data_IF_914274588798
#
_entry.id   IF_914274588798
#
_cell.length_a   1.000
_cell.length_b   1.000
_cell.length_c   1.000
_cell.angle_alpha   90.00
_cell.angle_beta   90.00
_cell.angle_gamma   90.00
#
_symmetry.space_group_name_H-M   'P 1'
#
loop_
_entity.id
_entity.type
_entity.pdbx_description
1 polymer ?
#
# COMPACT_ATOMS: atom_id res chain seq x y z
N UNK A 1 30.70 52.80 44.38
CA UNK A 1 30.87 52.50 43.22
C UNK A 1 30.75 51.08 42.90
N UNK A 2 29.67 50.56 42.52
CA UNK A 2 29.24 50.00 40.92
C UNK A 2 30.09 48.96 40.81
N UNK A 3 29.95 47.53 41.07
CA UNK A 3 29.87 46.51 39.57
C UNK A 3 28.87 45.48 40.03
N UNK A 4 27.86 45.13 39.27
CA UNK A 4 27.14 43.93 39.23
C UNK A 4 27.62 42.89 38.08
N UNK A 5 27.82 41.73 37.98
CA UNK A 5 28.70 40.60 37.18
C UNK A 5 27.49 39.82 36.65
N UNK A 6 26.44 40.24 35.45
CA UNK A 6 25.34 39.32 34.71
C UNK A 6 26.39 37.82 34.46
N UNK A 7 26.27 37.20 34.77
CA UNK A 7 26.39 35.66 34.20
C UNK A 7 25.29 35.64 32.74
N UNK A 8 25.72 35.59 31.83
CA UNK A 8 24.98 35.27 30.75
C UNK A 8 24.71 33.92 30.44
N UNK A 9 23.54 33.31 30.67
CA UNK A 9 22.58 31.65 29.90
C UNK A 9 23.15 31.99 28.90
N UNK A 10 23.89 31.47 28.00
CA UNK A 10 24.20 31.13 27.08
C UNK A 10 22.85 29.88 26.41
N UNK A 11 22.13 29.74 26.03
CA UNK A 11 20.41 29.27 25.45
C UNK A 11 21.54 28.37 24.11
N UNK A 12 21.71 27.25 24.00
CA UNK A 12 21.99 26.50 22.99
C UNK A 12 21.01 26.14 22.05
N UNK A 13 20.79 26.88 20.84
CA UNK A 13 19.95 26.39 19.97
C UNK A 13 21.16 25.28 19.19
N UNK A 14 20.17 24.28 19.78
CA UNK A 14 20.37 23.07 18.83
C UNK A 14 19.43 23.25 17.62
N UNK A 15 20.34 23.75 16.05
CA UNK A 15 20.17 23.25 15.36
C UNK A 15 20.12 22.15 14.43
N UNK A 16 18.79 21.27 14.41
CA UNK A 16 18.15 20.00 13.83
C UNK A 16 18.91 20.25 12.70
N UNK A 17 19.63 19.20 12.31
CA UNK A 17 20.14 19.22 10.84
C UNK A 17 19.04 19.34 9.93
N UNK A 18 18.25 19.91 9.32
CA UNK A 18 17.10 19.56 8.18
C UNK A 18 17.66 18.64 7.03
N UNK A 19 17.04 17.89 8.05
CA UNK A 19 17.38 16.46 6.62
C UNK A 19 16.61 16.79 4.86
N UNK A 20 17.71 16.58 4.15
CA UNK A 20 17.18 17.36 2.96
C UNK A 20 16.26 16.24 2.51
N UNK A 21 14.86 16.58 2.24
CA UNK A 21 14.04 16.04 2.03
C UNK A 21 13.22 15.76 0.68
N UNK A 22 12.95 14.95 0.28
CA UNK A 22 12.74 14.91 -1.62
C UNK A 22 11.87 15.37 -2.28
N UNK A 23 11.71 16.80 -2.05
CA UNK A 23 10.82 17.43 -2.65
C UNK A 23 11.10 17.90 -4.36
N UNK A 24 10.42 17.93 -5.29
CA UNK A 24 10.72 18.48 -6.77
C UNK A 24 10.95 20.14 -6.49
N UNK A 25 12.03 20.23 -7.74
CA UNK A 25 12.20 21.94 -7.52
C UNK A 25 11.02 23.02 -7.75
N UNK A 26 11.25 23.52 -6.78
CA UNK A 26 9.73 24.83 -6.33
C UNK A 26 9.25 23.66 -5.25
N UNK A 27 9.17 23.07 -4.74
CA UNK A 27 8.11 22.26 -3.67
C UNK A 27 9.36 22.92 -2.31
N UNK A 28 7.98 22.97 -1.51
CA UNK A 28 8.76 22.51 0.28
C UNK A 28 8.03 21.60 0.94
N UNK A 29 8.72 20.88 1.90
CA UNK A 29 8.34 19.92 2.85
C UNK A 29 7.93 20.77 4.45
N UNK A 30 6.43 20.73 4.83
CA UNK A 30 6.35 20.45 6.67
C UNK A 30 6.14 19.70 7.17
N UNK A 31 6.95 19.66 8.18
CA UNK A 31 6.34 18.64 9.40
C UNK A 31 4.71 18.90 9.46
N UNK A 32 3.90 17.43 9.44
CA UNK A 32 2.73 17.74 9.57
C UNK A 32 2.32 16.53 10.83
N UNK A 33 2.77 15.48 11.33
CA UNK A 33 3.07 14.58 12.30
C UNK A 33 3.78 13.75 12.32
N UNK A 34 4.43 12.96 13.75
CA UNK A 34 4.81 11.31 13.43
C UNK A 34 4.39 10.40 14.49
N UNK A 35 3.83 9.29 13.66
CA UNK A 35 3.40 8.25 13.82
C UNK A 35 4.17 6.68 13.87
N UNK A 36 4.32 6.23 15.23
CA UNK A 36 5.07 4.85 15.17
C UNK A 36 5.90 5.10 13.83
N UNK A 37 6.96 5.83 14.30
CA UNK A 37 8.26 5.94 14.03
C UNK A 37 8.58 6.37 12.28
N UNK A 38 7.03 6.89 11.77
CA UNK A 38 7.61 7.39 10.34
C UNK A 38 7.02 9.00 10.57
N UNK A 39 7.48 9.78 9.98
CA UNK A 39 7.60 11.20 9.82
C UNK A 39 6.41 11.13 8.74
N UNK A 40 5.28 12.14 8.51
CA UNK A 40 4.59 12.39 8.08
C UNK A 40 4.71 14.23 7.53
N UNK A 41 4.93 14.27 6.14
CA UNK A 41 5.04 15.50 5.83
C UNK A 41 3.89 16.02 4.81
N UNK A 42 3.47 17.67 4.55
CA UNK A 42 3.05 18.24 3.93
C UNK A 42 3.66 18.98 2.79
N UNK A 43 3.45 18.02 1.31
CA UNK A 43 4.45 19.04 0.61
C UNK A 43 3.58 19.83 -0.77
N UNK A 44 4.58 21.19 -0.64
CA UNK A 44 3.43 22.54 -1.08
C UNK A 44 3.99 23.14 -2.37
N UNK A 45 3.81 23.63 -3.41
CA UNK A 45 4.13 24.57 -4.42
C UNK A 45 3.98 25.97 -4.29
N UNK A 46 4.28 26.71 -3.76
CA UNK A 46 4.21 27.96 -3.11
C UNK A 46 3.16 27.54 -2.30
N UNK A 47 2.34 28.25 -2.14
CA UNK A 47 0.42 28.04 -1.38
C UNK A 47 -0.11 26.88 -0.91
N UNK A 48 -0.30 26.11 -2.29
CA UNK A 48 -0.68 24.58 -2.74
C UNK A 48 -0.26 23.83 -2.30
N UNK A 49 -0.80 22.91 -1.22
CA UNK A 49 -0.32 21.39 -1.32
C UNK A 49 -0.62 21.04 -2.68
N UNK A 50 0.45 19.82 -2.60
CA UNK A 50 0.95 19.12 -3.84
C UNK A 50 0.55 17.64 -3.70
N UNK A 51 1.04 17.29 -2.35
CA UNK A 51 0.80 15.78 -1.50
C UNK A 51 1.32 15.67 -0.17
N UNK A 52 0.80 14.91 0.59
CA UNK A 52 1.61 14.27 1.68
C UNK A 52 2.17 13.10 1.92
N UNK A 53 3.40 12.93 2.31
CA UNK A 53 3.91 11.72 2.58
C UNK A 53 4.26 11.53 4.07
N UNK A 54 4.57 9.91 3.86
CA UNK A 54 4.85 9.16 4.91
C UNK A 54 6.30 8.68 5.03
N UNK A 55 7.20 9.13 5.37
CA UNK A 55 8.78 8.30 5.46
C UNK A 55 8.94 7.81 6.22
N UNK A 56 9.81 7.03 6.02
CA UNK A 56 10.71 6.06 7.23
C UNK A 56 11.97 5.64 6.44
N UNK A 57 13.06 5.66 7.50
CA UNK A 57 14.40 5.46 7.25
C UNK A 57 14.89 6.76 7.07
N UNK A 58 16.59 6.57 6.26
CA UNK A 58 17.06 8.10 5.57
C UNK A 58 18.00 7.65 4.70
N UNK A 59 18.55 8.75 3.51
CA UNK A 59 20.02 8.30 2.77
C UNK A 59 19.16 7.38 1.61
N UNK A 60 20.20 6.13 1.66
CA UNK A 60 19.39 5.11 0.74
C UNK A 60 18.36 3.78 1.03
N UNK A 61 18.54 3.93 2.35
CA UNK A 61 17.35 2.91 3.21
C UNK A 61 15.94 3.69 3.26
N UNK A 62 15.95 5.18 2.73
CA UNK A 62 14.33 6.11 2.56
C UNK A 62 13.29 4.91 2.42
N UNK A 63 12.34 5.05 2.92
CA UNK A 63 10.81 4.54 2.39
C UNK A 63 9.67 5.41 2.65
N UNK A 64 9.69 6.44 1.44
CA UNK A 64 8.23 7.18 1.22
C UNK A 64 7.15 6.23 0.47
N UNK A 65 5.82 6.63 1.06
CA UNK A 65 4.89 6.80 0.35
C UNK A 65 4.00 8.17 0.28
N UNK A 66 3.81 8.56 -1.15
CA UNK A 66 3.11 10.16 -1.24
C UNK A 66 1.82 9.31 -1.62
N UNK A 67 1.26 10.46 -1.27
CA UNK A 67 -0.68 10.87 -1.24
C UNK A 67 -0.60 11.95 -1.97
N UNK A 68 -1.66 12.08 -3.08
CA UNK A 68 -2.00 13.68 -3.76
C UNK A 68 -3.18 12.95 -4.24
N UNK A 69 -4.07 11.83 -3.97
CA UNK A 69 -4.98 11.28 -4.62
C UNK A 69 -4.91 9.78 -5.18
N UNK A 70 -4.05 9.72 -5.52
CA UNK A 70 -2.95 8.70 -5.76
C UNK A 70 -2.22 8.20 -4.78
N UNK A 71 -2.19 6.86 -4.72
CA UNK A 71 -0.90 6.02 -3.64
C UNK A 71 0.48 6.04 -4.21
N UNK A 72 1.81 6.59 -3.88
CA UNK A 72 3.18 6.27 -5.00
C UNK A 72 3.77 5.64 -3.76
N UNK A 73 4.90 4.76 -3.82
CA UNK A 73 5.85 4.17 -3.86
C UNK A 73 6.98 5.25 -4.18
N UNK A 74 7.93 5.26 -3.01
CA UNK A 74 9.10 6.57 -3.54
C UNK A 74 10.10 6.10 -3.35
N UNK A 75 11.68 5.47 -3.61
CA UNK A 75 12.66 5.12 -2.72
C UNK A 75 14.24 5.78 -3.78
N UNK A 76 14.84 5.96 -2.81
CA UNK A 76 15.99 6.68 -4.19
C UNK A 76 16.37 5.32 -4.82
N UNK A 77 16.85 5.97 -5.95
CA UNK A 77 17.51 5.34 -6.88
C UNK A 77 18.71 5.86 -7.80
N UNK A 78 19.76 5.25 -8.15
CA UNK A 78 21.16 5.73 -8.69
C UNK A 78 20.78 5.70 -10.37
N UNK A 79 20.00 4.95 -10.90
CA UNK A 79 19.47 4.85 -12.23
C UNK A 79 19.62 6.00 -12.63
N UNK A 80 19.66 6.08 -14.08
CA UNK A 80 19.25 7.35 -15.07
C UNK A 80 18.92 6.71 -16.18
N UNK A 81 17.84 7.75 -16.77
CA UNK A 81 16.63 7.50 -17.49
C UNK A 81 15.15 8.09 -16.90
N UNK A 82 14.09 7.76 -18.05
CA UNK A 82 12.62 8.01 -17.20
C UNK A 82 11.87 6.94 -16.79
N UNK A 83 12.61 5.65 -17.25
CA UNK A 83 11.84 4.56 -16.99
C UNK A 83 12.56 2.85 -16.29
N UNK A 84 12.79 2.45 -15.44
CA UNK A 84 13.36 0.86 -14.75
C UNK A 84 12.15 -0.11 -15.25
N UNK A 85 12.47 -0.93 -15.19
CA UNK A 85 11.67 -2.45 -14.44
C UNK A 85 12.08 -2.35 -13.05
N UNK A 86 11.01 -2.59 -12.64
CA UNK A 86 10.95 -3.19 -11.19
C UNK A 86 9.97 -4.35 -10.71
N UNK A 87 10.64 -4.96 -9.37
CA UNK A 87 9.49 -6.32 -9.25
C UNK A 87 9.58 -6.12 -8.04
N UNK A 88 8.94 -5.87 -6.83
CA UNK A 88 7.38 -5.22 -5.91
C UNK A 88 7.42 -7.16 -5.16
N UNK A 89 7.85 -6.78 -3.84
CA UNK A 89 7.51 -8.20 -2.64
C UNK A 89 6.94 -7.81 -1.93
N UNK A 90 5.49 -8.65 -1.79
CA UNK A 90 4.79 -8.32 -0.44
C UNK A 90 4.46 -9.32 0.12
N UNK A 91 5.56 -10.44 1.51
CA UNK A 91 5.05 -11.57 1.92
C UNK A 91 5.29 -12.25 1.08
N UNK A 92 6.53 -12.32 0.37
CA UNK A 92 6.30 -13.38 -0.89
C UNK A 92 5.51 -13.66 -2.06
N UNK A 93 4.95 -12.30 -2.54
CA UNK A 93 3.79 -12.57 -3.02
C UNK A 93 4.77 -11.54 -4.46
N UNK A 94 5.04 -11.51 -5.59
CA UNK A 94 5.84 -10.81 -6.39
C UNK A 94 4.49 -9.89 -7.56
N UNK A 95 4.91 -9.21 -7.59
CA UNK A 95 4.32 -8.14 -8.74
C UNK A 95 5.27 -7.59 -9.71
N UNK A 96 5.94 -7.52 -10.99
CA UNK A 96 6.56 -7.07 -11.76
C UNK A 96 6.21 -5.81 -12.55
N UNK A 97 6.88 -4.49 -12.61
CA UNK A 97 6.27 -3.31 -13.09
C UNK A 97 6.89 -2.14 -13.66
N UNK A 98 6.28 -1.36 -14.05
CA UNK A 98 7.54 0.12 -14.53
C UNK A 98 7.55 0.96 -13.54
N UNK A 99 8.73 1.53 -12.86
CA UNK A 99 8.80 3.02 -12.45
C UNK A 99 9.10 3.92 -12.77
N UNK A 100 8.90 5.16 -12.42
CA UNK A 100 9.74 6.45 -13.57
C UNK A 100 10.57 6.39 -12.70
N UNK A 101 11.95 7.13 -13.36
CA UNK A 101 13.05 7.42 -12.79
C UNK A 101 12.96 9.28 -12.60
N UNK A 102 13.13 9.90 -11.38
CA UNK A 102 13.45 11.37 -12.01
C UNK A 102 14.09 11.89 -10.49
N UNK A 103 14.54 12.79 -10.59
CA UNK A 103 15.61 13.33 -9.42
C UNK A 103 16.11 12.71 -8.68
N UNK A 104 16.55 11.31 -8.71
CA UNK A 104 17.53 10.70 -8.03
C UNK A 104 16.31 9.76 -7.57
N UNK A 105 15.16 9.42 -7.83
CA UNK A 105 14.47 8.34 -6.77
C UNK A 105 13.53 7.83 -8.03
N UNK A 106 13.02 6.25 -7.41
CA UNK A 106 12.08 5.87 -8.62
C UNK A 106 10.67 6.13 -7.58
N UNK A 107 10.08 5.94 -8.73
CA UNK A 107 8.77 5.78 -7.90
C UNK A 107 7.74 4.75 -8.36
N UNK A 108 6.86 4.14 -7.97
CA UNK A 108 6.09 3.45 -8.07
C UNK A 108 4.74 3.94 -7.94
N UNK A 109 3.60 3.73 -9.07
CA UNK A 109 2.14 4.21 -8.03
C UNK A 109 1.61 2.49 -7.77
N UNK A 110 1.26 2.50 -6.93
CA UNK A 110 0.02 1.80 -6.12
C UNK A 110 -0.93 1.16 -6.05
N UNK A 111 -1.29 0.33 -6.53
CA UNK A 111 -2.58 -0.20 -6.72
C UNK A 111 -3.16 -0.28 -5.41
N UNK A 112 -4.92 -0.62 -4.86
CA UNK A 112 -5.34 -0.90 -4.13
C UNK A 112 -4.71 -2.23 -2.83
N UNK A 113 -4.51 -3.03 -4.18
CA UNK A 113 -4.20 -4.06 -3.86
C UNK A 113 -2.64 -4.49 -2.89
N UNK A 114 -1.75 -3.55 -3.66
CA UNK A 114 -0.54 -3.69 -3.29
C UNK A 114 -0.17 -3.16 -1.53
N UNK A 115 -1.32 -1.57 -1.95
CA UNK A 115 -1.56 -0.74 -0.47
C UNK A 115 -2.12 -1.38 0.08
N UNK A 116 -3.08 -2.26 0.43
CA UNK A 116 -3.58 -3.40 1.37
C UNK A 116 -2.67 -4.38 1.77
N UNK A 117 -1.95 -5.05 0.80
CA UNK A 117 -0.60 -6.20 0.88
C UNK A 117 -0.32 -5.15 2.09
N UNK A 118 0.77 -4.03 1.54
CA UNK A 118 2.00 -3.15 2.49
C UNK A 118 1.29 -3.07 3.75
N UNK A 119 0.07 -2.23 3.86
CA UNK A 119 -0.80 -2.09 5.45
C UNK A 119 -0.66 -3.32 5.93
N UNK A 120 -0.95 -4.52 5.69
CA UNK A 120 -1.36 -5.62 6.25
C UNK A 120 0.27 -6.67 6.62
N UNK A 121 1.04 -6.29 6.00
CA UNK A 121 2.29 -6.97 5.71
C UNK A 121 3.29 -6.93 6.87
N UNK A 122 3.93 -7.36 7.05
CA UNK A 122 5.48 -7.57 8.00
C UNK A 122 6.65 -6.70 7.01
N UNK A 123 6.93 -7.36 6.48
CA UNK A 123 7.96 -6.99 5.21
C UNK A 123 7.58 -7.04 3.81
N UNK A 124 8.08 -5.54 3.06
CA UNK A 124 8.16 -5.46 1.62
C UNK A 124 9.64 -5.58 1.04
N UNK A 125 9.91 -6.32 0.04
CA UNK A 125 11.11 -6.16 -0.88
C UNK A 125 10.56 -5.65 -2.28
N UNK A 126 12.01 -4.88 -2.54
CA UNK A 126 11.72 -4.15 -3.73
C UNK A 126 13.18 -4.09 -4.76
N UNK A 127 13.16 -4.51 -6.18
CA UNK A 127 14.31 -4.15 -7.22
C UNK A 127 14.22 -3.82 -7.94
N UNK A 128 14.84 -2.60 -8.53
CA UNK A 128 14.78 -1.50 -9.15
C UNK A 128 16.03 -1.67 -10.63
N UNK A 129 15.27 -2.51 -11.45
CA UNK A 129 16.21 -2.70 -12.61
C UNK A 129 16.87 -4.00 -12.30
N UNK A 130 18.40 -4.03 -12.59
CA UNK A 130 19.62 -5.03 -12.43
C UNK A 130 19.67 -4.86 -10.44
N UNK A 131 19.46 -3.74 -10.05
CA UNK A 131 20.06 -3.84 -8.66
C UNK A 131 19.65 -4.69 -7.70
N UNK A 132 20.48 -4.66 -6.63
CA UNK A 132 19.82 -5.51 -5.39
C UNK A 132 18.72 -4.94 -5.04
N UNK A 133 18.36 -6.45 -4.32
CA UNK A 133 16.97 -6.00 -3.66
C UNK A 133 16.88 -5.90 -2.59
N UNK A 134 16.04 -4.79 -2.22
CA UNK A 134 16.09 -3.72 -0.96
C UNK A 134 14.82 -4.68 -0.01
N UNK A 135 14.63 -4.52 1.31
CA UNK A 135 14.18 -5.31 1.87
C UNK A 135 13.53 -4.36 3.15
N UNK A 136 12.34 -3.67 3.68
CA UNK A 136 11.68 -2.77 4.45
C UNK A 136 10.87 -3.35 5.13
N UNK A 137 10.68 -3.13 6.80
CA UNK A 137 9.80 -3.29 7.66
C UNK A 137 9.00 -2.44 7.99
N UNK A 138 7.68 -3.57 7.46
CA UNK A 138 6.33 -2.73 7.20
C UNK A 138 5.41 -2.41 8.63
N UNK A 139 6.36 -1.93 9.49
CA UNK A 139 5.86 -1.83 11.46
C UNK A 139 5.27 -0.23 11.15
N UNK A 140 4.28 -0.23 11.38
CA UNK A 140 3.73 0.87 11.57
C UNK A 140 3.05 1.66 10.07
N UNK A 141 3.34 0.83 9.39
CA UNK A 141 3.07 1.55 8.01
C UNK A 141 1.35 1.73 7.87
N UNK A 142 0.86 1.23 8.25
CA UNK A 142 -0.85 1.33 8.07
C UNK A 142 -1.51 2.58 8.32
N UNK A 143 -0.85 3.09 10.03
CA UNK A 143 -0.60 4.30 10.67
C UNK A 143 -0.39 5.42 10.05
N UNK A 144 0.97 5.25 9.63
CA UNK A 144 1.38 6.10 8.42
C UNK A 144 0.88 6.63 7.24
N UNK A 145 0.15 5.46 6.65
CA UNK A 145 -0.36 5.70 5.40
C UNK A 145 -1.84 6.22 5.52
N UNK A 146 -2.52 5.94 6.88
CA UNK A 146 -3.65 6.48 7.29
C UNK A 146 -3.53 8.15 7.48
N UNK A 147 -2.64 8.89 8.60
CA UNK A 147 -1.90 9.58 8.85
C UNK A 147 -1.58 10.45 7.49
N UNK A 148 -1.39 10.17 6.75
CA UNK A 148 -0.61 11.03 5.11
C UNK A 148 -1.84 11.36 4.56
N UNK A 149 -2.78 10.19 4.41
CA UNK A 149 -4.03 10.75 3.75
C UNK A 149 -5.06 11.98 4.78
N UNK A 150 -5.17 11.79 5.68
CA UNK A 150 -5.88 12.50 6.78
C UNK A 150 -5.03 14.02 6.67
N UNK A 151 -3.56 14.03 6.37
CA UNK A 151 -2.97 15.22 6.14
C UNK A 151 -3.39 15.91 4.72
N UNK A 152 -3.17 15.02 3.55
CA UNK A 152 -3.67 15.82 2.31
C UNK A 152 -5.55 16.54 2.33
N UNK A 153 -5.71 15.39 2.53
CA UNK A 153 -7.81 15.67 2.68
C UNK A 153 -8.09 16.92 3.68
N UNK A 154 -7.10 17.00 5.22
CA UNK A 154 -7.34 18.10 6.07
C UNK A 154 -7.08 19.55 5.29
N UNK A 155 -6.23 19.38 3.98
CA UNK A 155 -5.84 20.84 3.88
C UNK A 155 -6.05 21.26 2.61
N UNK A 156 -6.85 20.61 1.70
CA UNK A 156 -7.35 20.15 0.85
C UNK A 156 -8.68 21.05 1.08
N UNK A 157 -9.55 21.06 2.35
CA UNK A 157 -10.99 21.46 2.02
C UNK A 157 -12.03 20.59 1.97
N UNK A 158 -11.47 19.50 1.16
CA UNK A 158 -12.15 18.14 0.67
C UNK A 158 -11.94 17.81 2.44
N UNK A 159 -13.37 17.75 3.16
CA UNK A 159 -13.66 16.71 4.71
C UNK A 159 -13.03 15.71 4.44
N UNK A 160 -12.01 15.03 5.12
CA UNK A 160 -11.57 13.81 5.08
C UNK A 160 -13.12 13.05 4.65
N UNK A 161 -13.22 12.20 3.58
CA UNK A 161 -14.19 11.30 3.39
C UNK A 161 -14.16 10.45 5.11
N UNK A 162 -14.65 10.87 6.21
CA UNK A 162 -15.07 11.13 7.51
C UNK A 162 -14.85 9.42 7.67
N UNK A 163 -14.11 8.45 8.47
CA UNK A 163 -13.11 7.50 7.14
C UNK A 163 -14.52 6.68 6.78
N UNK A 164 -14.16 7.03 5.77
CA UNK A 164 -15.20 7.01 4.67
C UNK A 164 -15.67 5.24 5.63
N UNK A 165 -16.85 5.24 5.22
CA UNK A 165 -17.45 3.84 6.20
C UNK A 165 -16.99 2.67 5.10
N UNK A 166 -15.88 2.07 5.45
CA UNK A 166 -15.47 1.14 4.64
C UNK A 166 -17.00 0.48 3.87
N UNK A 167 -17.03 0.63 2.46
CA UNK A 167 -18.58 -0.76 2.19
C UNK A 167 -18.31 -1.80 3.33
N UNK A 168 -18.42 -2.41 3.98
CA UNK A 168 -18.14 -3.52 4.39
C UNK A 168 -18.08 -4.58 2.99
N UNK A 169 -16.78 -5.22 3.16
CA UNK A 169 -16.50 -6.36 1.71
C UNK A 169 -17.61 -7.36 2.03
N UNK A 170 -18.79 -7.21 1.19
CA UNK A 170 -19.86 -8.33 1.20
C UNK A 170 -19.29 -9.48 -0.18
N UNK A 171 -19.86 -10.65 -0.25
CA UNK A 171 -20.10 -11.16 -1.08
C UNK A 171 -20.39 -10.66 -2.54
N UNK A 172 -21.23 -9.68 -2.18
CA UNK A 172 -21.54 -8.58 -3.67
C UNK A 172 -20.63 -7.61 -4.38
N UNK A 173 -19.74 -7.14 -3.25
CA UNK A 173 -18.98 -6.50 -3.93
C UNK A 173 -17.38 -7.22 -3.93
N UNK A 174 -16.63 -8.11 -2.88
CA UNK A 174 -15.91 -9.28 -3.29
C UNK A 174 -15.34 -9.29 -4.88
N UNK A 175 -13.82 -8.82 -4.76
CA UNK A 175 -13.46 -8.97 -6.29
C UNK A 175 -11.77 -9.82 -5.70
N UNK A 176 -11.54 -9.60 -4.14
CA UNK A 176 -10.46 -10.67 -3.91
C UNK A 176 -10.25 -11.32 -2.25
N UNK A 177 -9.91 -12.16 -2.45
CA UNK A 177 -9.75 -12.83 -0.94
C UNK A 177 -8.53 -13.34 -1.03
N UNK A 178 -7.36 -12.71 0.28
CA UNK A 178 -6.63 -13.18 0.61
C UNK A 178 -6.47 -14.26 1.62
N UNK A 179 -5.29 -15.01 1.55
CA UNK A 179 -4.96 -16.32 1.97
C UNK A 179 -3.47 -16.51 2.43
N UNK A 180 -2.99 -17.18 3.41
CA UNK A 180 -1.48 -17.68 3.25
C UNK A 180 -1.27 -17.71 2.28
N UNK A 181 0.34 -17.28 1.53
CA UNK A 181 0.68 -17.53 0.41
C UNK A 181 -0.04 -17.50 -0.72
N UNK A 182 -1.36 -16.82 -0.56
CA UNK A 182 -1.77 -16.57 -2.05
C UNK A 182 -3.17 -16.09 -2.38
N UNK A 183 -3.94 -15.74 -3.76
CA UNK A 183 -4.97 -14.84 -3.08
C UNK A 183 -5.70 -15.57 -4.47
N UNK A 184 -7.40 -15.47 -4.10
CA UNK A 184 -8.34 -15.26 -5.35
C UNK A 184 -8.86 -14.34 -5.85
N UNK A 185 -8.90 -13.87 -7.30
CA UNK A 185 -8.73 -12.44 -7.53
C UNK A 185 -9.72 -12.82 -8.53
N UNK A 186 -10.70 -11.62 -9.11
CA UNK A 186 -11.27 -11.88 -9.88
C UNK A 186 -10.75 -10.99 -11.29
N UNK A 187 -11.05 -11.57 -12.48
CA UNK A 187 -10.49 -11.11 -13.75
C UNK A 187 -11.50 -9.62 -14.52
N UNK A 188 -11.27 -9.29 -15.66
CA UNK A 188 -12.20 -8.49 -16.19
C UNK A 188 -13.13 -8.86 -16.78
N UNK A 189 -12.79 -10.04 -17.81
CA UNK A 189 -14.13 -10.85 -18.00
C UNK A 189 -15.27 -11.75 -16.82
N UNK A 190 -14.95 -11.39 -15.80
CA UNK A 190 -15.63 -11.74 -14.65
C UNK A 190 -15.45 -13.19 -14.19
N UNK A 191 -14.38 -13.91 -15.08
CA UNK A 191 -13.55 -15.12 -14.46
C UNK A 191 -13.06 -15.28 -12.87
N UNK A 192 -12.50 -15.98 -12.16
CA UNK A 192 -11.89 -15.88 -10.88
C UNK A 192 -10.42 -16.92 -10.81
N UNK A 193 -9.33 -16.45 -10.60
CA UNK A 193 -8.23 -17.30 -10.04
C UNK A 193 -7.77 -17.47 -9.22
N UNK A 194 -7.02 -18.78 -8.17
CA UNK A 194 -6.07 -18.73 -7.64
C UNK A 194 -4.99 -18.54 -8.06
N UNK A 195 -4.41 -17.63 -7.74
CA UNK A 195 -2.73 -17.46 -7.44
C UNK A 195 -2.34 -17.51 -6.08
N UNK A 196 -1.16 -18.76 -6.43
CA UNK A 196 0.18 -18.74 -5.38
C UNK A 196 1.15 -18.04 -5.61
N UNK A 197 2.64 -18.89 -4.91
CA UNK A 197 3.68 -18.19 -4.85
C UNK A 197 4.04 -18.69 -6.50
N UNK A 198 3.24 -19.85 -7.39
CA UNK A 198 4.46 -20.28 -8.29
C UNK A 198 3.11 -19.45 -9.24
N UNK A 199 2.26 -18.43 -9.29
CA UNK A 199 2.07 -17.99 -10.37
C UNK A 199 -0.11 -18.65 -10.26
N UNK A 200 -0.77 -18.65 -11.59
CA UNK A 200 -2.06 -19.24 -11.58
C UNK A 200 -2.12 -20.34 -11.39
N UNK A 201 -2.99 -20.77 -10.14
CA UNK A 201 -2.71 -22.23 -9.80
C UNK A 201 -4.31 -22.68 -10.34
N UNK A 202 -5.17 -22.02 -10.56
CA UNK A 202 -6.43 -22.44 -10.34
C UNK A 202 -7.63 -21.36 -11.26
N UNK A 203 -8.23 -21.83 -12.38
CA UNK A 203 -9.12 -20.59 -12.60
C UNK A 203 -10.94 -21.20 -12.65
N UNK A 204 -11.48 -20.24 -12.37
CA UNK A 204 -12.82 -20.79 -12.11
C UNK A 204 -13.94 -19.94 -12.51
N UNK A 205 -15.45 -20.29 -12.88
CA UNK A 205 -16.06 -19.62 -13.38
C UNK A 205 -17.31 -19.11 -12.40
N UNK A 206 -17.47 -18.19 -11.80
CA UNK A 206 -18.66 -17.43 -10.99
C UNK A 206 -20.04 -18.47 -11.08
N UNK A 207 -20.34 -18.97 -10.34
CA UNK A 207 -21.74 -19.75 -10.59
C UNK A 207 -22.69 -18.97 -9.85
N UNK A 208 -22.34 -17.87 -8.70
CA UNK A 208 -23.83 -17.71 -7.90
C UNK A 208 -22.64 -16.93 -6.99
N UNK A 209 -23.47 -15.86 -6.57
CA UNK A 209 -23.14 -14.77 -5.26
C UNK A 209 -24.68 -14.22 -4.47
N UNK A 210 -23.79 -14.06 -2.84
CA UNK A 210 -24.51 -14.23 -2.04
C UNK A 210 -24.36 -12.17 -1.32
N UNK A 211 -24.88 -11.91 -0.61
CA UNK A 211 -24.28 -10.84 0.78
C UNK A 211 -23.25 -11.36 1.68
N UNK A 212 -23.17 -12.35 1.92
CA UNK A 212 -21.95 -13.20 2.65
C UNK A 212 -20.85 -13.76 1.57
N UNK A 213 -21.20 -14.50 0.35
CA UNK A 213 -20.11 -15.41 -0.17
C UNK A 213 -20.19 -15.05 -1.94
N UNK A 214 -19.18 -15.53 -2.32
CA UNK A 214 -18.78 -16.13 -3.60
C UNK A 214 -18.61 -17.53 -4.22
N UNK A 215 -19.50 -17.70 -4.88
CA UNK A 215 -19.60 -19.08 -5.37
C UNK A 215 -18.83 -20.13 -7.04
N UNK A 216 -17.77 -20.62 -6.37
CA UNK A 216 -16.82 -20.24 -7.88
C UNK A 216 -16.69 -22.24 -8.04
N UNK A 217 -16.32 -22.24 -9.62
CA UNK A 217 -16.39 -23.42 -9.94
C UNK A 217 -15.11 -23.84 -10.61
N UNK A 218 -14.24 -24.36 -10.56
CA UNK A 218 -13.20 -24.56 -11.05
C UNK A 218 -13.18 -24.94 -12.59
N UNK A 219 -12.71 -24.61 -13.64
CA UNK A 219 -13.16 -24.86 -14.77
C UNK A 219 -12.25 -25.89 -15.48
N UNK A 220 -11.17 -26.62 -14.23
CA UNK A 220 -10.39 -27.84 -14.93
C UNK A 220 -10.89 -28.45 -14.55
N UNK A 221 -11.54 -28.96 -13.18
CA UNK A 221 -11.73 -30.31 -12.68
C UNK A 221 -13.32 -30.40 -11.98
N UNK A 222 -13.99 -29.24 -12.07
CA UNK A 222 -15.41 -28.89 -11.80
C UNK A 222 -15.16 -28.82 -10.02
N UNK A 223 -14.54 -28.95 -9.58
CA UNK A 223 -14.60 -28.41 -7.91
C UNK A 223 -15.18 -27.08 -7.42
N UNK A 224 -16.22 -27.04 -6.52
CA UNK A 224 -16.62 -25.98 -5.94
C UNK A 224 -15.90 -25.19 -4.42
N UNK A 225 -15.84 -24.00 -5.16
CA UNK A 225 -14.92 -23.42 -3.93
C UNK A 225 -16.09 -22.10 -3.45
N UNK A 226 -16.33 -21.90 -2.33
CA UNK A 226 -17.01 -20.77 -1.78
C UNK A 226 -16.18 -19.65 -1.23
N UNK A 227 -15.60 -18.43 -1.54
CA UNK A 227 -15.41 -17.04 -0.40
C UNK A 227 -16.39 -16.70 0.61
N UNK A 228 -15.92 -16.43 1.69
CA UNK A 228 -17.40 -16.38 2.07
C UNK A 228 -16.89 -14.81 3.77
N UNK A 229 -16.91 -14.00 3.09
CA UNK A 229 -16.38 -12.51 3.95
C UNK A 229 -16.81 -12.15 5.44
N UNK A 230 -17.66 -13.26 5.99
CA UNK A 230 -18.09 -13.33 6.96
C UNK A 230 -17.25 -14.15 8.20
N UNK A 231 -17.22 -15.24 7.62
CA UNK A 231 -16.41 -16.01 8.13
C UNK A 231 -15.04 -15.95 8.11
N UNK A 232 -14.45 -15.70 6.97
CA UNK A 232 -13.47 -15.39 7.05
C UNK A 232 -12.50 -16.56 6.09
N UNK A 233 -13.61 -17.54 5.67
CA UNK A 233 -12.90 -18.67 5.01
C UNK A 233 -13.45 -18.92 3.49
N UNK A 234 -12.29 -19.29 3.00
CA UNK A 234 -12.44 -20.02 1.59
C UNK A 234 -12.33 -21.56 2.08
N UNK A 235 -13.74 -22.10 1.47
CA UNK A 235 -14.16 -23.85 1.87
C UNK A 235 -14.24 -24.32 0.31
N UNK A 236 -13.96 -25.66 0.41
CA UNK A 236 -14.24 -26.49 -1.07
C UNK A 236 -15.32 -27.33 -0.53
N UNK A 237 -16.23 -27.90 -1.39
CA UNK A 237 -17.38 -28.67 -1.63
C UNK A 237 -16.57 -30.09 -1.67
N UNK A 238 -16.81 -30.89 -0.96
CA UNK A 238 -16.20 -32.32 -1.01
C UNK A 238 -17.20 -33.75 -1.55
N UNK A 239 -17.11 -34.87 -2.26
CA UNK A 239 -17.40 -35.02 -2.87
C UNK A 239 -19.37 -35.53 -2.28
N UNK A 240 -19.20 -35.79 -0.92
CA UNK A 240 -20.23 -35.69 -0.50
C UNK A 240 -21.46 -34.83 -0.56
N UNK A 241 -20.92 -33.42 -0.46
CA UNK A 241 -21.74 -31.76 -0.68
C UNK A 241 -21.20 -31.40 0.38
N UNK A 242 -20.19 -31.85 1.68
CA UNK A 242 -19.99 -31.00 2.71
C UNK A 242 -18.95 -30.15 2.48
N UNK A 243 -18.88 -29.31 2.86
CA UNK A 243 -17.63 -27.71 2.84
C UNK A 243 -16.58 -28.36 3.79
N UNK A 244 -15.53 -27.98 3.10
CA UNK A 244 -14.16 -28.14 4.61
C UNK A 244 -13.71 -27.07 4.12
N UNK A 245 -12.97 -26.17 4.96
CA UNK A 245 -12.13 -25.29 4.99
C UNK A 245 -10.98 -25.41 4.28
N UNK A 246 -10.57 -24.66 3.23
CA UNK A 246 -9.51 -24.81 2.35
C UNK A 246 -8.39 -23.72 2.74
N UNK A 247 -8.79 -22.78 3.37
CA UNK A 247 -7.72 -21.60 3.39
C UNK A 247 -8.69 -20.38 4.53
N UNK A 248 -7.59 -19.90 5.36
CA UNK A 248 -8.16 -18.85 6.30
C UNK A 248 -7.73 -17.54 5.28
N UNK A 249 -9.10 -16.72 5.19
CA UNK A 249 -8.91 -15.39 4.84
C UNK A 249 -8.02 -14.37 5.24
N UNK A 250 -7.16 -13.63 4.84
CA UNK A 250 -6.06 -12.73 5.97
C UNK A 250 -5.95 -11.41 5.42
N UNK A 251 -7.25 -10.93 4.39
CA UNK A 251 -7.97 -10.04 4.02
C UNK A 251 -9.07 -10.21 2.58
N UNK A 252 -9.61 -9.02 2.26
CA UNK A 252 -10.41 -9.18 1.67
C UNK A 252 -10.10 -7.68 0.45
N UNK A 253 -10.34 -7.46 -0.39
CA UNK A 253 -10.61 -6.10 -1.57
C UNK A 253 -11.67 -6.21 -2.53
N UNK A 254 -12.15 -4.80 -2.90
CA UNK A 254 -13.13 -4.91 -3.90
C UNK A 254 -12.85 -5.36 -5.05
N UNK A 255 -13.54 -5.41 -6.23
CA UNK A 255 -13.20 -5.60 -7.40
C UNK A 255 -13.37 -3.84 -7.87
N UNK A 256 -12.03 -3.09 -7.86
CA UNK A 256 -12.31 -2.29 -9.10
C UNK A 256 -11.73 -2.48 -10.31
N UNK A 257 -12.19 -2.50 -11.19
CA UNK A 257 -12.44 -2.69 -12.56
C UNK A 257 -11.58 -1.71 -13.17
N UNK A 258 -10.08 -1.75 -13.65
CA UNK A 258 -9.52 -1.43 -14.47
C UNK A 258 -9.66 -0.21 -15.54
N UNK A 259 -11.06 -0.57 -15.86
CA UNK A 259 -12.16 0.26 -16.67
C UNK A 259 -12.66 1.31 -15.54
N UNK A 260 -12.45 2.19 -15.50
CA UNK A 260 -13.64 3.04 -14.89
C UNK A 260 -12.84 4.33 -15.22
N UNK A 261 -12.27 5.06 -16.03
CA UNK A 261 -11.90 5.67 -16.89
C UNK A 261 -11.27 5.95 -18.15
#
# INVERSE_FOLDING_TARGET
MTRYLFLALLSGLAGQAAQAQTVAPGESAATFATVRGWDVFTITDGDKITACRALKGDGADELIFGYDRGWSLIVPSKLSGDTAAASLWVDAVKDDRQVSIAAGFATLELTEIERSAIMKGSEMDLQIGDGPRQTFLLEGTTAALLKAQDCFDGQTGSAAPGPDATTPITGENLGMAYFKDGRFRQRVDGSWVEEDANGIANVYDETERDADSVYLQNTGNGDKVSIDTKTMLISKQESDGTWTTLYQVTGLDQYISPRAG
#
